data_IF_932814052289
#
_entry.id   IF_932814052289
#
_cell.length_a   1.000
_cell.length_b   1.000
_cell.length_c   1.000
_cell.angle_alpha   90.00
_cell.angle_beta   90.00
_cell.angle_gamma   90.00
#
_symmetry.space_group_name_H-M   'P 1'
#
loop_
_entity.id
_entity.type
_entity.pdbx_description
1 polymer ?
#
# COMPACT_ATOMS: atom_id res chain seq x y z
N UNK A 1 6.71 -3.32 -29.50
CA UNK A 1 5.70 -3.96 -28.32
C UNK A 1 6.44 -4.43 -27.36
N UNK A 2 7.21 -3.63 -26.40
CA UNK A 2 7.66 -4.10 -25.34
C UNK A 2 6.99 -4.62 -24.68
N UNK A 3 7.04 -5.87 -23.90
CA UNK A 3 5.56 -6.49 -22.86
C UNK A 3 6.48 -6.30 -21.55
N UNK A 4 5.71 -5.01 -20.95
CA UNK A 4 6.01 -4.73 -19.65
C UNK A 4 5.68 -5.73 -18.66
N UNK A 5 5.25 -6.83 -18.57
CA UNK A 5 4.81 -7.92 -17.80
C UNK A 5 5.84 -9.19 -17.71
N UNK A 6 6.78 -8.92 -17.97
CA UNK A 6 7.36 -10.04 -17.11
C UNK A 6 7.82 -9.96 -15.24
N UNK A 7 7.34 -10.96 -14.75
CA UNK A 7 7.34 -11.49 -13.45
C UNK A 7 8.75 -11.57 -12.85
N UNK A 8 9.40 -10.69 -11.52
CA UNK A 8 10.42 -10.26 -11.37
C UNK A 8 11.16 -11.90 -10.84
N UNK A 9 12.42 -11.70 -11.27
CA UNK A 9 13.11 -12.80 -10.91
C UNK A 9 13.31 -13.35 -9.63
N UNK A 10 12.60 -14.53 -8.68
CA UNK A 10 12.84 -14.46 -7.28
C UNK A 10 11.20 -14.82 -7.09
N UNK A 11 11.22 -14.74 -5.23
CA UNK A 11 9.59 -15.33 -5.30
C UNK A 11 9.08 -13.43 -5.09
N UNK A 12 7.36 -13.59 -5.43
CA UNK A 12 7.11 -12.06 -5.14
C UNK A 12 5.36 -12.57 -4.89
N UNK A 13 5.39 -11.46 -4.46
CA UNK A 13 3.22 -11.46 -4.53
C UNK A 13 3.10 -10.38 -5.30
N UNK A 14 1.98 -10.62 -6.28
CA UNK A 14 1.75 -9.51 -6.82
C UNK A 14 0.22 -9.31 -6.63
N UNK A 15 -0.30 -8.04 -5.80
CA UNK A 15 -1.18 -7.65 -5.27
C UNK A 15 -2.12 -6.78 -6.51
N UNK A 16 -3.28 -6.79 -6.59
CA UNK A 16 -4.30 -5.88 -7.34
C UNK A 16 -4.59 -4.92 -6.64
N UNK A 17 -4.68 -4.07 -6.93
CA UNK A 17 -5.51 -2.56 -6.28
C UNK A 17 -6.39 -2.11 -7.16
N UNK A 18 -7.49 -1.33 -6.46
CA UNK A 18 -8.59 -0.67 -6.86
C UNK A 18 -8.77 0.56 -6.31
N UNK A 19 -9.02 1.54 -7.11
CA UNK A 19 -9.30 2.76 -6.54
C UNK A 19 -10.57 2.49 -6.22
N UNK A 20 -11.42 3.06 -4.82
CA UNK A 20 -12.29 2.81 -3.93
C UNK A 20 -13.38 3.98 -4.29
N UNK A 21 -14.47 3.37 -4.61
CA UNK A 21 -16.09 4.34 -4.98
C UNK A 21 -17.05 3.67 -4.52
N UNK A 22 -17.30 3.83 -3.05
CA UNK A 22 -18.70 2.61 -2.71
C UNK A 22 -19.45 3.20 -2.94
N UNK A 23 -19.99 4.46 -4.06
CA UNK A 23 -20.93 4.32 -4.89
C UNK A 23 -21.62 4.18 -6.45
N UNK A 24 -20.43 4.22 -7.37
CA UNK A 24 -20.54 3.92 -8.39
C UNK A 24 -19.69 2.77 -8.75
N UNK A 25 -18.92 1.73 -7.32
CA UNK A 25 -18.45 0.98 -8.36
C UNK A 25 -16.48 1.13 -7.89
N UNK A 26 -15.93 0.06 -7.29
CA UNK A 26 -13.94 0.23 -7.32
C UNK A 26 -13.67 -0.19 -9.32
N UNK A 27 -13.16 0.47 -9.34
CA UNK A 27 -11.89 0.26 -11.03
C UNK A 27 -10.67 -0.36 -10.13
N UNK A 28 -10.48 -1.05 -11.24
CA UNK A 28 -8.85 -1.41 -11.46
C UNK A 28 -7.85 -0.91 -12.20
N UNK A 29 -7.07 -0.15 -10.95
CA UNK A 29 -6.16 0.36 -10.91
C UNK A 29 -4.43 -0.05 -11.40
N UNK A 30 -4.06 -1.52 -11.70
CA UNK A 30 -3.15 -2.13 -11.35
C UNK A 30 -2.56 -2.85 -10.19
N UNK A 31 -1.52 -3.08 -10.10
CA UNK A 31 -0.66 -3.93 -9.19
C UNK A 31 -0.07 -3.48 -8.60
N UNK A 32 0.36 -4.01 -7.30
CA UNK A 32 2.15 -3.65 -6.55
C UNK A 32 2.17 -4.92 -6.43
N UNK A 33 3.82 -5.03 -6.71
CA UNK A 33 4.51 -6.33 -6.71
C UNK A 33 5.73 -6.11 -5.45
N UNK A 34 5.51 -6.98 -5.12
CA UNK A 34 6.13 -7.30 -3.82
C UNK A 34 7.26 -8.04 -3.79
N UNK A 35 8.41 -8.02 -3.52
CA UNK A 35 9.50 -8.79 -3.38
C UNK A 35 10.92 -8.79 -2.53
N UNK A 36 11.37 -9.93 -2.23
CA UNK A 36 12.47 -9.43 -1.34
C UNK A 36 14.05 -8.82 -1.70
N UNK A 37 14.60 -8.02 -0.64
CA UNK A 37 15.77 -7.73 -0.98
C UNK A 37 16.94 -8.16 0.00
N UNK A 38 17.95 -7.85 0.14
CA UNK A 38 18.97 -7.48 1.16
C UNK A 38 18.80 -6.96 2.40
N UNK A 39 17.41 -5.64 2.09
CA UNK A 39 17.16 -4.79 2.58
C UNK A 39 15.49 -4.50 3.15
N UNK A 40 15.30 -5.40 3.10
CA UNK A 40 13.92 -5.52 3.57
C UNK A 40 12.87 -5.81 1.86
N UNK A 41 11.62 -5.40 2.24
CA UNK A 41 10.15 -5.85 1.83
C UNK A 41 10.51 -4.66 0.11
N UNK A 42 10.46 -4.82 -1.10
CA UNK A 42 10.65 -3.62 -2.08
C UNK A 42 9.04 -3.81 -2.48
N UNK A 43 8.29 -2.78 -2.95
CA UNK A 43 6.76 -2.74 -2.89
C UNK A 43 6.89 -2.07 -4.49
N UNK A 44 7.03 -2.45 -5.37
CA UNK A 44 6.92 -1.81 -6.78
C UNK A 44 5.66 -1.75 -7.95
N UNK A 45 4.91 -0.84 -7.84
CA UNK A 45 3.82 0.20 -8.17
C UNK A 45 3.76 -0.08 -9.73
N UNK A 46 2.81 -1.10 -10.37
CA UNK A 46 2.45 -0.72 -11.41
C UNK A 46 1.11 0.15 -12.09
N UNK A 47 0.65 1.20 -11.78
CA UNK A 47 -0.99 1.85 -11.07
C UNK A 47 -0.95 2.99 -12.36
N UNK A 48 -2.47 3.08 -12.55
CA UNK A 48 -2.33 4.45 -13.65
C UNK A 48 -3.77 4.63 -13.18
N UNK A 49 -3.99 6.37 -13.42
CA UNK A 49 -5.06 6.72 -13.34
C UNK A 49 -5.54 7.33 -11.82
N UNK A 50 -4.55 7.12 -11.42
CA UNK A 50 -4.70 8.10 -10.11
C UNK A 50 -4.58 8.96 -10.16
N UNK A 51 -5.15 10.03 -8.82
CA UNK A 51 -4.68 11.63 -8.82
C UNK A 51 -2.96 11.88 -8.79
N UNK A 52 -2.39 13.22 -9.10
CA UNK A 52 -1.25 13.32 -8.97
C UNK A 52 -0.86 13.48 -7.84
N UNK A 53 0.20 13.49 -7.18
CA UNK A 53 0.76 14.00 -6.02
C UNK A 53 1.70 12.61 -5.19
N UNK A 54 1.97 13.11 -3.90
CA UNK A 54 2.46 12.15 -3.04
C UNK A 54 1.48 11.45 -2.14
N UNK A 55 1.09 10.06 -1.87
CA UNK A 55 -0.36 9.57 -1.09
C UNK A 55 0.56 8.88 -0.07
N UNK A 56 0.14 8.74 1.13
CA UNK A 56 0.57 7.65 2.07
C UNK A 56 0.01 6.47 1.84
N UNK A 57 0.96 5.59 2.00
CA UNK A 57 1.30 4.24 1.80
C UNK A 57 1.22 3.37 3.41
N UNK A 58 0.69 2.42 3.07
CA UNK A 58 0.70 1.75 4.27
C UNK A 58 -0.37 0.44 4.13
N UNK A 59 0.42 -0.90 5.23
CA UNK A 59 0.15 -1.87 5.31
C UNK A 59 -1.31 -1.97 6.83
N UNK A 60 -2.25 -2.37 5.88
CA UNK A 60 -3.55 -2.22 7.25
C UNK A 60 -3.89 -3.96 7.66
N UNK A 61 -4.03 -3.86 9.15
CA UNK A 61 -4.36 -5.23 9.58
C UNK A 61 -5.10 -6.23 9.49
N UNK A 62 -6.31 -5.53 8.62
CA UNK A 62 -7.43 -6.94 7.88
C UNK A 62 -7.10 -6.84 6.82
N UNK A 63 -7.10 -8.13 5.95
CA UNK A 63 -7.04 -8.40 4.54
C UNK A 63 -8.18 -8.41 3.28
N UNK A 64 -9.05 -7.29 4.18
CA UNK A 64 -9.97 -6.22 3.39
C UNK A 64 -10.11 -5.39 2.64
N UNK A 65 -11.07 -4.67 1.74
CA UNK A 65 -10.56 -3.19 1.18
C UNK A 65 -12.68 -2.96 1.35
N UNK A 66 -12.97 -3.44 1.98
CA UNK A 66 -14.32 -3.37 2.10
C UNK A 66 -14.77 -1.93 2.43
N UNK A 67 -15.51 -1.77 2.34
CA UNK A 67 -16.25 0.27 3.21
C UNK A 67 -17.27 -0.67 4.35
N UNK A 68 -17.10 0.75 4.96
CA UNK A 68 -18.18 -0.07 6.36
C UNK A 68 -18.71 1.27 6.89
N UNK A 69 -19.80 1.14 6.78
CA UNK A 69 -20.74 2.43 7.78
C UNK A 69 -19.48 3.40 9.12
N UNK A 70 -19.59 4.55 9.10
CA UNK A 70 -19.32 5.26 10.07
C UNK A 70 -20.01 6.46 10.18
N UNK A 71 -20.30 6.59 10.98
CA UNK A 71 -21.37 7.93 11.53
C UNK A 71 -22.61 8.25 10.43
N UNK A 72 -23.23 7.23 10.25
CA UNK A 72 -24.31 7.08 9.37
C UNK A 72 -23.59 7.47 7.67
N UNK A 73 -22.73 7.08 7.48
CA UNK A 73 -21.87 7.48 5.99
C UNK A 73 -20.96 6.45 5.82
N UNK A 74 -21.13 5.56 4.60
CA UNK A 74 -20.78 4.20 4.13
C UNK A 74 -18.96 5.03 3.19
N UNK A 75 -18.36 4.53 3.98
CA UNK A 75 -16.75 5.16 4.29
C UNK A 75 -15.65 3.88 3.31
N UNK A 76 -15.14 4.59 2.54
CA UNK A 76 -14.09 3.69 1.61
C UNK A 76 -13.28 2.80 2.36
N UNK A 77 -12.45 1.90 2.38
CA UNK A 77 -11.71 1.18 2.70
C UNK A 77 -11.71 0.97 4.43
N UNK A 78 -12.75 1.68 4.78
CA UNK A 78 -12.48 0.93 6.67
C UNK A 78 -12.98 -0.56 7.15
N UNK A 79 -13.33 -1.45 6.03
CA UNK A 79 -12.89 -2.67 6.42
C UNK A 79 -11.47 -2.95 6.54
N UNK A 80 -10.48 -2.61 5.63
CA UNK A 80 -9.25 -2.49 6.60
C UNK A 80 -8.45 -2.50 7.68
N UNK A 81 -9.35 -1.59 8.64
CA UNK A 81 -8.90 -1.34 9.68
C UNK A 81 -7.84 -0.29 9.77
N UNK A 82 -7.16 -0.26 11.22
CA UNK A 82 -5.67 0.64 11.14
C UNK A 82 -4.81 0.23 10.15
N UNK A 83 -4.20 1.09 10.83
CA UNK A 83 -2.23 0.84 10.32
C UNK A 83 -1.91 -0.76 10.94
N UNK A 84 -1.26 -1.07 10.36
CA UNK A 84 -0.88 -2.53 11.26
C UNK A 84 0.35 -2.49 11.66
N UNK A 85 0.34 -2.87 13.06
CA UNK A 85 1.35 -2.49 14.57
C UNK A 85 1.24 -3.57 15.48
N UNK A 86 1.54 -5.11 14.77
CA UNK A 86 1.67 -5.97 15.72
C UNK A 86 2.88 -5.90 16.83
N UNK A 87 3.66 -4.95 16.70
CA UNK A 87 4.89 -4.48 17.87
C UNK A 87 3.99 -3.90 18.72
N UNK A 88 2.91 -2.89 18.89
CA UNK A 88 2.03 -2.25 19.94
C UNK A 88 3.05 -1.01 19.64
N UNK A 89 3.22 -0.15 18.69
CA UNK A 89 4.30 0.97 18.76
C UNK A 89 3.30 2.00 19.03
N UNK A 90 1.92 2.14 18.69
CA UNK A 90 0.84 3.26 18.69
C UNK A 90 1.24 4.18 18.36
N UNK A 91 1.88 4.65 17.33
CA UNK A 91 2.39 5.58 17.08
C UNK A 91 2.95 5.35 15.49
N UNK A 92 2.35 6.11 14.47
CA UNK A 92 2.81 6.60 12.70
C UNK A 92 4.25 7.50 13.24
N UNK A 93 4.80 6.87 11.87
CA UNK A 93 6.43 7.05 12.11
C UNK A 93 7.17 6.88 10.73
N UNK A 94 8.06 7.02 10.82
CA UNK A 94 8.97 6.61 9.28
C UNK A 94 9.12 5.53 8.97
N UNK A 95 9.47 4.68 7.63
CA UNK A 95 9.56 3.13 7.81
C UNK A 95 10.93 2.72 8.01
N UNK A 96 12.10 3.71 8.39
CA UNK A 96 13.06 3.27 9.40
C UNK A 96 13.13 3.56 10.79
N UNK A 97 11.94 4.19 11.38
CA UNK A 97 11.34 4.18 12.71
C UNK A 97 11.01 2.82 13.49
N UNK A 98 11.77 2.23 14.17
CA UNK A 98 11.59 1.09 14.89
C UNK A 98 10.76 1.26 15.91
N UNK A 99 10.16 2.36 16.50
CA UNK A 99 8.75 2.67 17.77
C UNK A 99 7.75 3.30 16.54
N UNK A 100 7.72 2.77 14.80
CA UNK A 100 6.38 3.18 14.58
C UNK A 100 5.20 1.59 13.82
N UNK A 101 4.56 2.33 13.59
CA UNK A 101 3.86 1.44 13.10
C UNK A 101 4.31 0.15 11.85
N UNK A 102 4.35 -0.80 12.63
CA UNK A 102 5.56 -1.99 11.04
C UNK A 102 4.72 -1.69 9.60
N UNK A 103 3.70 -1.24 9.64
CA UNK A 103 2.85 -1.22 8.14
C UNK A 103 3.27 0.14 7.71
N UNK A 104 4.08 1.05 8.13
CA UNK A 104 4.14 2.39 7.61
C UNK A 104 5.00 2.19 6.90
N UNK A 105 4.90 2.55 5.39
CA UNK A 105 5.75 2.60 4.23
C UNK A 105 5.95 3.73 3.74
N UNK A 106 7.21 4.29 3.12
CA UNK A 106 7.42 5.17 2.11
C UNK A 106 6.59 5.46 1.02
N UNK A 107 5.91 7.00 1.09
CA UNK A 107 4.87 7.64 0.41
C UNK A 107 4.93 7.06 -1.18
N UNK A 108 3.79 6.83 -1.69
CA UNK A 108 4.18 6.50 -3.12
C UNK A 108 3.73 7.99 -3.99
N UNK A 109 4.68 7.28 -4.92
CA UNK A 109 4.46 9.06 -5.85
C UNK A 109 3.54 8.54 -7.19
N UNK A 110 2.32 9.32 -7.34
CA UNK A 110 1.53 9.32 -8.75
C UNK A 110 2.17 10.37 -9.49
N UNK A 111 2.60 10.61 -10.98
CA UNK A 111 2.93 11.65 -11.58
C UNK A 111 2.01 12.22 -12.33
N UNK A 112 2.59 13.21 -13.26
CA UNK A 112 1.02 14.00 -13.43
C UNK A 112 -0.01 13.19 -14.45
N UNK A 113 0.25 11.95 -15.35
CA UNK A 113 -0.10 11.44 -16.37
C UNK A 113 -1.10 10.10 -15.13
N UNK A 114 -0.93 9.92 -14.31
CA UNK A 114 -2.27 9.78 -12.91
C UNK A 114 -0.71 8.26 -13.27
N UNK A 115 0.08 7.55 -13.25
CA UNK A 115 0.75 6.33 -13.48
C UNK A 115 1.69 6.53 -11.84
N UNK A 116 1.94 5.49 -11.70
CA UNK A 116 2.93 5.38 -10.21
C UNK A 116 3.92 4.11 -10.78
N UNK A 117 5.25 4.10 -10.68
CA UNK A 117 5.53 2.93 -11.19
C UNK A 117 7.13 3.41 -10.27
N UNK A 118 7.32 3.96 -9.29
CA UNK A 118 8.90 4.09 -8.48
C UNK A 118 8.40 3.29 -7.08
N UNK A 119 9.46 2.52 -7.51
CA UNK A 119 9.96 1.38 -6.27
C UNK A 119 10.16 2.22 -5.04
N UNK A 120 9.07 1.76 -4.22
CA UNK A 120 9.55 2.05 -2.22
C UNK A 120 10.00 0.82 -1.60
N UNK A 121 10.89 1.26 -0.41
CA UNK A 121 11.92 -0.19 0.44
C UNK A 121 11.13 0.41 2.19
N UNK A 122 10.53 -0.71 2.32
CA UNK A 122 10.43 -1.11 3.86
C UNK A 122 11.51 -1.90 4.57
N UNK A 123 12.42 -1.27 5.08
CA UNK A 123 13.49 -1.84 5.49
C UNK A 123 13.29 -2.52 6.73
N UNK A 124 11.94 -2.61 7.33
CA UNK A 124 11.60 -3.25 8.58
C UNK A 124 11.34 -4.49 8.33
N UNK A 125 10.57 -4.82 7.03
CA UNK A 125 9.78 -5.84 6.56
C UNK A 125 10.70 -6.49 6.24
N UNK A 126 11.15 -8.17 6.50
CA UNK A 126 12.32 -9.05 6.19
C UNK A 126 11.45 -10.17 5.29
N UNK A 127 10.46 -10.65 5.27
CA UNK A 127 9.78 -11.69 4.93
C UNK A 127 9.13 -11.56 3.92
N UNK A 128 8.45 -12.19 2.54
CA UNK A 128 7.08 -11.90 1.87
C UNK A 128 6.11 -12.39 2.59
N UNK A 129 5.77 -13.43 3.62
CA UNK A 129 4.63 -13.70 4.55
C UNK A 129 4.73 -13.25 5.12
N UNK A 130 5.56 -12.26 5.91
CA UNK A 130 5.13 -11.40 7.17
C UNK A 130 3.89 -10.77 6.57
N UNK A 131 3.72 -10.39 5.45
CA UNK A 131 2.71 -9.05 4.66
C UNK A 131 1.40 -9.53 4.68
N UNK A 132 1.64 -11.24 4.52
CA UNK A 132 0.24 -12.31 3.65
C UNK A 132 -0.45 -11.84 5.06
N UNK A 133 -2.00 -11.97 4.67
CA UNK A 133 -3.24 -11.69 5.32
C UNK A 133 -3.63 -10.40 5.53
N UNK A 134 -2.92 -9.00 4.96
CA UNK A 134 -3.51 -7.87 5.51
C UNK A 134 -3.52 -7.10 4.52
N UNK A 135 -4.09 -5.97 4.73
CA UNK A 135 -3.76 -5.15 3.19
C UNK A 135 -3.15 -3.95 2.63
N UNK A 136 -3.16 -3.48 1.58
CA UNK A 136 -2.05 -2.37 1.25
C UNK A 136 -3.38 -1.18 0.92
N UNK A 137 -3.09 -0.22 1.70
CA UNK A 137 -3.77 0.93 1.35
C UNK A 137 -3.15 2.45 0.83
N UNK A 138 -3.43 3.14 -0.18
CA UNK A 138 -3.04 4.65 -0.86
C UNK A 138 -4.01 5.57 -0.66
N UNK A 139 -3.67 6.67 0.47
CA UNK A 139 -4.60 7.28 1.09
C UNK A 139 -4.63 8.47 -0.16
N UNK A 140 -5.74 9.43 0.16
CA UNK A 140 -6.06 10.88 -0.78
C UNK A 140 -4.68 11.48 -0.22
N UNK A 141 -4.56 12.09 0.58
CA UNK A 141 -3.43 12.57 1.33
C UNK A 141 -1.98 11.73 1.42
N UNK A 142 -0.74 12.47 1.38
CA UNK A 142 0.16 12.50 1.41
C UNK A 142 0.75 11.98 3.06
N UNK A 143 1.38 11.69 3.26
CA UNK A 143 2.14 10.78 4.68
C UNK A 143 3.80 12.11 4.99
N UNK A 144 3.46 12.50 6.29
CA UNK A 144 4.46 13.33 7.27
C UNK A 144 4.87 12.50 7.84
N UNK A 145 4.66 11.49 8.49
CA UNK A 145 5.66 10.09 9.13
C UNK A 145 5.23 10.78 10.56
N UNK A 146 4.12 11.03 10.93
CA UNK A 146 4.10 12.19 12.17
C UNK A 146 2.46 12.08 12.60
#
# INVERSE_FOLDING_TARGET
AHEHNTIPKGASIEVKVQQLDPVNGNKDVGTVTITESNYGLVFTPDLQGLSEGLHGFHIHENPSCEPKEKEGKLTAGLGAGGHWDPKGAKQHGYPWQDDAHLGDLPALTVLHDGTATNPVLAPRLKHLDDVRGHSIMIHTGGDNHS
#
